data_IF_102844556814
#
_entry.id   IF_102844556814
#
_cell.length_a   1.000
_cell.length_b   1.000
_cell.length_c   1.000
_cell.angle_alpha   90.00
_cell.angle_beta   90.00
_cell.angle_gamma   90.00
#
_symmetry.space_group_name_H-M   'P 1'
#
loop_
_entity.id
_entity.type
_entity.pdbx_description
1 polymer ?
#
# COMPACT_ATOMS: atom_id res chain seq x y z
N UNK A 1 22.68 6.23 -6.73
CA UNK A 1 21.33 5.54 -6.25
C UNK A 1 20.58 6.05 -6.51
N UNK A 2 19.39 5.11 -6.90
CA UNK A 2 17.84 5.83 -7.46
C UNK A 2 17.07 5.74 -5.84
N UNK A 3 16.61 6.83 -4.93
CA UNK A 3 15.82 6.67 -4.12
C UNK A 3 14.47 6.80 -4.54
N UNK A 4 13.88 5.74 -3.48
CA UNK A 4 12.32 5.63 -3.41
C UNK A 4 11.62 5.39 -2.31
N UNK A 5 10.22 5.08 -2.04
CA UNK A 5 9.64 5.12 -0.99
C UNK A 5 8.81 3.83 -1.11
N UNK A 6 8.62 2.64 -0.14
CA UNK A 6 7.75 1.48 -0.13
C UNK A 6 6.32 2.07 0.61
N UNK A 7 5.41 1.90 -0.13
CA UNK A 7 3.73 1.92 0.42
C UNK A 7 2.92 0.60 0.48
N UNK A 8 2.14 1.20 1.03
CA UNK A 8 1.00 -0.07 1.11
C UNK A 8 -0.54 0.92 0.30
N UNK A 9 -1.32 0.13 -0.22
CA UNK A 9 -2.59 0.20 -0.62
C UNK A 9 -3.41 1.51 1.15
N UNK A 10 -3.32 0.78 1.66
CA UNK A 10 -3.52 1.45 3.56
C UNK A 10 -2.90 3.21 3.28
N UNK A 11 -1.88 3.35 2.84
CA UNK A 11 -1.33 4.67 2.60
C UNK A 11 -1.85 5.69 2.25
N UNK A 12 -2.38 5.36 0.72
CA UNK A 12 -2.64 6.29 -0.16
C UNK A 12 -4.38 5.98 -0.17
N UNK A 13 -5.29 4.84 -0.41
CA UNK A 13 -6.35 5.05 -0.72
C UNK A 13 -7.59 5.56 0.09
N UNK A 14 -8.06 6.63 -0.43
CA UNK A 14 -8.68 7.90 0.60
C UNK A 14 -8.31 9.02 0.92
N UNK A 15 -6.79 9.06 0.90
CA UNK A 15 -6.03 10.00 1.43
C UNK A 15 -5.58 10.72 0.08
N UNK A 16 -6.14 11.93 -0.10
CA UNK A 16 -5.79 13.13 -1.24
C UNK A 16 -4.43 14.20 -0.96
N UNK A 17 -3.75 13.77 0.14
CA UNK A 17 -2.40 14.36 0.67
C UNK A 17 -1.63 13.32 0.40
N UNK A 18 -1.89 12.33 0.24
CA UNK A 18 -1.02 11.03 0.20
C UNK A 18 0.35 11.42 -1.08
N UNK A 19 -0.18 12.03 -2.12
CA UNK A 19 0.97 12.55 -2.92
C UNK A 19 1.97 13.32 -2.81
N UNK A 20 1.20 14.52 -2.49
CA UNK A 20 2.22 15.65 -1.86
C UNK A 20 3.60 15.23 -0.35
N UNK A 21 2.63 14.65 0.47
CA UNK A 21 3.72 13.89 1.41
C UNK A 21 4.92 13.00 0.80
N UNK A 22 4.58 12.24 -0.29
CA UNK A 22 5.44 11.52 -0.99
C UNK A 22 6.53 12.02 -1.65
N UNK A 23 6.00 13.53 -1.91
CA UNK A 23 6.77 14.19 -2.85
C UNK A 23 7.74 15.02 -2.24
N UNK A 24 7.00 14.99 -0.86
CA UNK A 24 8.26 16.08 0.01
C UNK A 24 9.22 14.89 0.63
N UNK A 25 9.25 13.58 0.28
CA UNK A 25 10.60 12.93 0.39
C UNK A 25 12.03 13.18 -0.47
N UNK A 26 11.66 13.77 -1.45
CA UNK A 26 12.29 14.19 -2.66
C UNK A 26 12.16 12.93 -3.41
N UNK A 27 11.79 11.85 -3.29
CA UNK A 27 11.76 10.62 -4.42
C UNK A 27 10.79 10.79 -5.67
N UNK A 28 11.32 10.16 -6.65
CA UNK A 28 10.43 10.48 -7.87
C UNK A 28 9.71 8.63 -8.40
N UNK A 29 9.86 8.10 -7.52
CA UNK A 29 8.80 6.73 -7.53
C UNK A 29 8.93 6.00 -5.86
N UNK A 30 7.68 4.94 -6.45
CA UNK A 30 7.06 4.52 -5.36
C UNK A 30 7.25 2.78 -6.25
N UNK A 31 7.41 2.05 -5.29
CA UNK A 31 7.29 0.48 -4.89
C UNK A 31 6.06 0.60 -4.32
N UNK A 32 4.81 0.63 -5.02
CA UNK A 32 3.55 -0.07 -4.22
C UNK A 32 3.28 -1.21 -3.98
N UNK A 33 2.84 -1.58 -2.57
CA UNK A 33 2.74 -3.35 -3.10
C UNK A 33 1.55 -3.80 -3.41
N UNK A 34 1.84 -4.76 -4.42
CA UNK A 34 0.44 -5.09 -4.82
C UNK A 34 -0.01 -6.81 -4.26
N UNK A 35 1.10 -7.16 -3.37
CA UNK A 35 0.56 -8.68 -2.50
C UNK A 35 0.93 -7.88 -1.22
N UNK A 36 0.28 -8.71 -0.19
CA UNK A 36 0.48 -8.65 1.09
C UNK A 36 -0.13 -9.50 2.02
N UNK A 37 0.64 -9.84 3.41
CA UNK A 37 -0.20 -10.57 3.98
C UNK A 37 -1.18 -10.38 4.90
N UNK A 38 -2.06 -10.54 5.99
CA UNK A 38 -2.76 -10.30 6.79
C UNK A 38 -1.66 -9.59 7.74
N UNK A 39 -2.19 -8.55 8.33
CA UNK A 39 -1.45 -7.37 9.10
C UNK A 39 -2.25 -6.53 9.85
N UNK A 40 -1.75 -5.85 11.19
CA UNK A 40 -2.79 -4.76 11.57
C UNK A 40 -0.90 -3.73 11.62
N UNK A 41 -1.29 -2.59 10.46
CA UNK A 41 -0.33 -1.85 10.32
C UNK A 41 -0.85 -0.26 11.36
N UNK A 42 0.32 0.71 11.23
CA UNK A 42 -0.07 1.61 11.73
C UNK A 42 0.04 2.36 10.69
N UNK A 43 -1.24 3.18 10.79
CA UNK A 43 -1.17 4.92 9.71
C UNK A 43 -0.98 5.88 10.18
N UNK A 44 -0.14 6.61 10.29
CA UNK A 44 -0.12 8.16 11.23
C UNK A 44 -0.44 9.19 10.63
N UNK A 45 -0.27 9.14 9.10
CA UNK A 45 -0.88 10.00 8.15
C UNK A 45 -2.00 10.09 7.65
N UNK A 46 -3.06 8.58 7.40
CA UNK A 46 -3.78 8.76 7.37
C UNK A 46 -5.39 9.42 7.46
N UNK A 47 -5.65 10.51 6.94
CA UNK A 47 -7.15 11.43 7.84
C UNK A 47 -7.94 10.29 8.12
N UNK A 48 -8.49 9.72 7.29
CA UNK A 48 -9.48 8.33 7.75
C UNK A 48 -9.41 6.81 8.49
N UNK A 49 -7.75 6.82 8.79
CA UNK A 49 -7.84 5.64 9.70
C UNK A 49 -6.51 5.82 10.30
N UNK A 50 -6.38 5.39 11.90
CA UNK A 50 -4.80 5.22 12.42
C UNK A 50 -4.57 3.89 12.52
N UNK A 51 -5.47 3.03 12.66
CA UNK A 51 -4.76 1.69 11.97
C UNK A 51 -5.65 1.18 11.48
N UNK A 52 -5.05 0.06 10.36
CA UNK A 52 -5.67 -0.67 9.18
C UNK A 52 -5.42 -1.87 9.85
N UNK A 53 -6.29 -3.23 9.95
CA UNK A 53 -6.32 -4.77 10.09
C UNK A 53 -6.65 -5.13 8.97
N UNK A 54 -6.13 -5.08 7.64
CA UNK A 54 -5.86 -6.56 6.44
C UNK A 54 -5.93 -8.17 7.50
N UNK A 55 -7.34 -8.65 7.17
CA UNK A 55 -7.62 -9.52 8.25
C UNK A 55 -6.70 -10.96 7.30
N UNK A 56 -6.91 -11.11 6.19
CA UNK A 56 -6.38 -11.82 5.03
C UNK A 56 -5.31 -11.09 4.25
N UNK A 57 -4.62 -12.09 3.75
CA UNK A 57 -3.24 -11.64 2.99
C UNK A 57 -4.42 -11.55 1.40
N UNK A 58 -3.98 -10.77 0.95
CA UNK A 58 -4.53 -10.28 -0.45
C UNK A 58 -2.98 -10.58 -2.01
N UNK A 59 -3.58 -10.65 -3.58
CA UNK A 59 -2.45 -9.79 -4.26
C UNK A 59 -3.81 -8.85 -4.82
N UNK A 60 -3.42 -7.58 -5.50
CA UNK A 60 -4.20 -6.75 -6.13
C UNK A 60 -3.88 -6.90 -7.40
N UNK A 61 -3.80 -8.58 -8.34
CA UNK A 61 -3.38 -8.49 -9.71
C UNK A 61 -4.29 -9.84 -10.32
N UNK A 62 -4.65 -10.18 -11.42
CA UNK A 62 -5.11 -11.10 -11.59
C UNK A 62 -4.56 -12.35 -11.11
N UNK A 63 -4.94 -13.49 -10.34
CA UNK A 63 -4.17 -15.14 -10.23
C UNK A 63 -4.26 -15.62 -11.48
N UNK A 64 -3.09 -16.20 -11.41
CA UNK A 64 -2.93 -17.30 -12.58
C UNK A 64 -3.98 -18.25 -12.71
N UNK A 65 -4.02 -19.28 -13.85
CA UNK A 65 -4.92 -20.71 -13.88
C UNK A 65 -4.73 -21.59 -13.03
N UNK A 66 -3.22 -21.80 -12.24
CA UNK A 66 -3.53 -22.17 -11.14
C UNK A 66 -4.68 -22.34 -10.02
N UNK A 67 -4.85 -21.34 -10.06
CA UNK A 67 -5.89 -20.79 -8.97
C UNK A 67 -7.12 -21.12 -9.04
N UNK A 68 -7.79 -21.55 -10.29
CA UNK A 68 -8.97 -21.48 -10.68
C UNK A 68 -9.77 -22.54 -9.72
N UNK A 69 -10.93 -22.32 -9.20
CA UNK A 69 -11.73 -23.11 -7.99
C UNK A 69 -11.55 -22.92 -6.68
N UNK A 70 -10.15 -21.98 -6.41
CA UNK A 70 -9.94 -21.87 -5.13
C UNK A 70 -10.01 -21.08 -4.53
#
# INVERSE_FOLDING_TARGET
>A
MRAGAFLYPWDVVGDPGAPERVAALGVRSVTLAAAYHSTRALTPRHPRHRVVTAGHAAVLYPPGDRWTGR
#
